data_IF_559206654371
#
_entry.id   IF_559206654371
#
_cell.length_a   1.000
_cell.length_b   1.000
_cell.length_c   1.000
_cell.angle_alpha   90.00
_cell.angle_beta   90.00
_cell.angle_gamma   90.00
#
_symmetry.space_group_name_H-M   'P 1'
#
loop_
_entity.id
_entity.type
_entity.pdbx_description
1 polymer ?
#
# COMPACT_ATOMS: atom_id res chain seq x y z
N UNK A 1 9.24 -11.20 -0.99
CA UNK A 1 7.89 -10.22 -2.02
C UNK A 1 7.28 -9.36 -1.02
N UNK A 2 7.37 -7.96 -1.57
CA UNK A 2 6.11 -7.33 -0.49
C UNK A 2 5.39 -6.55 -1.57
N UNK A 3 3.88 -6.76 -1.38
CA UNK A 3 2.68 -6.71 -2.13
C UNK A 3 2.54 -5.30 -1.35
N UNK A 4 2.19 -4.23 -2.29
CA UNK A 4 1.45 -3.19 -2.13
C UNK A 4 -0.12 -3.57 -2.01
N UNK A 5 -0.72 -2.88 -0.80
CA UNK A 5 -2.21 -3.54 -0.20
C UNK A 5 -3.34 -2.72 -1.66
N UNK A 6 -2.88 -1.18 -1.42
CA UNK A 6 -4.00 -0.51 -2.22
C UNK A 6 -3.52 -0.42 -3.69
N UNK A 7 -4.22 -0.90 -4.58
CA UNK A 7 -4.24 -0.97 -6.26
C UNK A 7 -3.35 -2.48 -6.60
N UNK A 8 -2.91 -3.52 -5.83
CA UNK A 8 -2.43 -4.84 -6.38
C UNK A 8 -3.38 -5.62 -5.85
N UNK A 9 -3.34 -5.69 -4.24
CA UNK A 9 -4.58 -6.69 -3.66
C UNK A 9 -5.77 -6.09 -3.85
N UNK A 10 -6.34 -5.44 -3.69
CA UNK A 10 -7.22 -4.52 -4.14
C UNK A 10 -7.28 -3.51 -4.04
N UNK A 11 -8.26 -2.53 -4.53
CA UNK A 11 -8.71 -0.94 -4.88
C UNK A 11 -9.62 -0.93 -3.49
N UNK A 12 -9.09 -0.68 -2.32
CA UNK A 12 -9.91 -0.50 -1.13
C UNK A 12 -11.17 0.31 -0.92
N UNK A 13 -11.03 1.49 -1.42
CA UNK A 13 -12.43 2.63 -1.70
C UNK A 13 -12.62 2.47 -2.83
N UNK A 14 -12.36 1.55 -3.69
CA UNK A 14 -13.46 1.26 -5.33
C UNK A 14 -14.72 1.77 -4.64
N UNK A 15 -15.09 2.75 -5.57
CA UNK A 15 -16.81 3.44 -5.33
C UNK A 15 -17.11 4.00 -3.96
N UNK A 16 -16.24 3.91 -3.21
CA UNK A 16 -16.50 4.79 -1.88
C UNK A 16 -16.17 6.27 -1.89
N UNK A 17 -17.12 7.14 -1.77
CA UNK A 17 -17.10 8.24 -2.09
C UNK A 17 -15.75 9.11 -0.91
N UNK A 18 -14.53 9.07 -1.04
CA UNK A 18 -13.27 9.52 -0.53
C UNK A 18 -13.47 11.94 0.18
N UNK A 19 -14.07 11.99 -0.78
CA UNK A 19 -14.60 13.28 -0.10
C UNK A 19 -15.89 13.76 1.08
N UNK A 20 -16.74 12.71 1.01
CA UNK A 20 -17.41 12.70 2.20
C UNK A 20 -16.89 12.46 3.52
N UNK A 21 -15.32 11.40 2.99
CA UNK A 21 -14.75 11.10 4.40
C UNK A 21 -14.28 12.15 4.76
N UNK A 22 -13.48 13.06 4.00
CA UNK A 22 -12.39 14.40 4.38
C UNK A 22 -13.66 15.53 4.97
N UNK A 23 -14.92 15.65 4.41
CA UNK A 23 -15.75 16.44 4.79
C UNK A 23 -16.43 16.11 6.33
N UNK A 24 -16.62 15.03 6.71
CA UNK A 24 -16.48 14.52 8.15
C UNK A 24 -15.67 14.65 8.70
N UNK A 25 -14.59 14.81 8.64
CA UNK A 25 -13.37 14.98 9.25
C UNK A 25 -13.23 16.38 9.24
N UNK A 26 -13.73 17.32 8.36
CA UNK A 26 -13.70 18.75 8.03
C UNK A 26 -14.72 19.19 9.39
N UNK A 27 -15.51 18.56 9.32
CA UNK A 27 -16.74 19.23 10.31
C UNK A 27 -16.32 18.95 11.41
N UNK A 28 -15.87 18.34 11.95
CA UNK A 28 -15.43 18.10 13.76
C UNK A 28 -13.96 19.10 14.07
N UNK A 29 -13.32 19.82 12.44
CA UNK A 29 -12.25 20.63 13.00
C UNK A 29 -12.76 21.98 12.93
N UNK A 30 -12.14 23.09 14.21
CA UNK A 30 -12.55 24.30 14.18
C UNK A 30 -11.76 25.06 12.44
N UNK A 31 -12.59 26.49 12.32
CA UNK A 31 -12.72 27.10 10.97
C UNK A 31 -10.91 27.35 11.24
N UNK A 32 -10.07 27.51 10.01
CA UNK A 32 -8.60 27.84 9.90
C UNK A 32 -8.57 29.23 10.53
N UNK A 33 -8.10 29.38 11.43
CA UNK A 33 -7.48 30.65 12.30
C UNK A 33 -5.98 30.91 11.79
N UNK A 34 -5.77 32.51 11.82
CA UNK A 34 -4.26 32.20 11.61
C UNK A 34 -3.38 32.02 12.97
N UNK A 35 -2.04 32.30 12.74
CA UNK A 35 -1.58 32.05 12.16
C UNK A 35 -1.43 30.58 10.82
N UNK A 36 -2.05 30.60 9.64
CA UNK A 36 -2.35 29.86 8.47
C UNK A 36 -1.37 30.57 7.45
N UNK A 37 -1.04 29.65 6.86
CA UNK A 37 -0.90 30.04 5.51
C UNK A 37 -2.14 29.70 4.33
N UNK A 38 -1.91 30.66 3.48
CA UNK A 38 -3.11 30.98 2.73
C UNK A 38 -3.33 29.60 1.85
N UNK A 39 -2.48 28.70 1.48
CA UNK A 39 -2.41 27.89 0.99
C UNK A 39 -2.90 26.67 1.64
N UNK A 40 -2.89 26.82 3.15
CA UNK A 40 -2.85 25.90 4.09
C UNK A 40 -4.69 25.86 4.26
N UNK A 41 -4.97 27.08 4.52
CA UNK A 41 -6.22 27.55 4.53
C UNK A 41 -7.06 27.29 3.02
N UNK A 42 -6.56 27.57 1.62
CA UNK A 42 -7.53 27.30 0.72
C UNK A 42 -7.38 25.51 0.42
N UNK A 43 -6.37 25.00 1.13
CA UNK A 43 -6.29 22.94 0.55
C UNK A 43 -7.76 22.57 1.59
N UNK A 44 -7.42 23.45 3.11
CA UNK A 44 -8.53 22.73 3.96
C UNK A 44 -9.83 23.05 3.29
N UNK A 45 -10.31 23.84 2.74
CA UNK A 45 -11.53 24.10 2.03
C UNK A 45 -11.99 23.48 0.84
N UNK A 46 -10.51 23.02 -0.19
CA UNK A 46 -10.97 21.89 -1.27
C UNK A 46 -10.69 20.49 -1.56
N UNK A 47 -9.67 20.31 -0.33
CA UNK A 47 -9.37 18.93 -0.18
C UNK A 47 -10.31 18.05 -0.50
N UNK A 48 -10.12 16.69 -0.99
CA UNK A 48 -11.15 15.91 -1.18
C UNK A 48 -10.42 14.30 -0.54
N UNK A 49 -8.75 14.96 0.20
CA UNK A 49 -8.23 13.65 0.54
C UNK A 49 -8.23 13.58 2.10
N UNK A 50 -8.88 12.72 2.83
CA UNK A 50 -9.31 12.20 4.04
C UNK A 50 -7.24 12.10 5.01
N UNK A 51 -6.69 11.72 4.37
CA UNK A 51 -5.18 11.67 4.87
C UNK A 51 -4.93 12.75 4.97
N UNK A 52 -4.27 14.02 3.92
CA UNK A 52 -4.30 15.31 4.36
C UNK A 52 -5.08 15.96 5.46
N UNK A 53 -6.73 15.53 5.65
CA UNK A 53 -7.37 15.99 6.73
C UNK A 53 -6.75 15.56 8.10
N UNK A 54 -6.82 14.32 7.54
CA UNK A 54 -6.26 13.51 9.24
C UNK A 54 -4.63 14.29 9.93
N UNK A 55 -3.81 14.78 8.65
CA UNK A 55 -2.56 15.12 8.88
C UNK A 55 -2.87 16.39 9.41
N UNK A 56 -3.54 17.14 8.71
CA UNK A 56 -4.39 18.66 9.53
C UNK A 56 -4.87 18.71 10.84
N UNK A 57 -5.44 18.00 11.46
CA UNK A 57 -6.34 18.27 12.31
C UNK A 57 -5.22 17.42 13.77
N UNK A 58 -3.99 16.37 13.27
CA UNK A 58 -2.75 16.78 14.08
C UNK A 58 -2.02 17.63 14.43
N UNK A 59 -2.43 19.00 13.10
CA UNK A 59 -1.47 20.24 14.01
C UNK A 59 -2.07 20.94 14.70
N UNK A 60 -3.61 20.65 14.29
CA UNK A 60 -4.75 21.46 15.29
C UNK A 60 -4.46 20.90 16.84
N UNK A 61 -4.72 19.81 16.76
CA UNK A 61 -4.26 18.93 18.59
C UNK A 61 -4.09 17.45 18.09
N UNK A 62 -3.66 17.10 19.31
CA UNK A 62 -3.70 15.59 19.40
C UNK A 62 -5.03 15.03 19.51
N UNK A 63 -6.05 15.83 20.02
CA UNK A 63 -7.81 14.86 20.28
C UNK A 63 -8.26 15.21 19.15
N UNK A 64 -7.94 16.23 18.51
CA UNK A 64 -8.62 16.32 16.74
C UNK A 64 -8.10 15.37 15.78
N UNK A 65 -6.99 15.20 16.04
CA UNK A 65 -6.05 14.47 15.20
C UNK A 65 -6.28 12.37 15.49
N UNK A 66 -7.02 12.49 16.70
CA UNK A 66 -7.55 10.95 16.58
C UNK A 66 -8.55 10.92 16.77
N UNK A 67 -9.28 11.88 16.94
CA UNK A 67 -11.02 11.72 16.34
C UNK A 67 -11.22 11.65 14.88
N UNK A 68 -9.74 12.57 14.15
CA UNK A 68 -9.81 12.16 12.40
C UNK A 68 -9.80 10.93 12.24
N UNK A 69 -8.52 10.72 12.81
CA UNK A 69 -7.95 9.20 12.45
C UNK A 69 -9.50 8.06 12.86
N UNK A 70 -10.46 7.95 13.75
CA UNK A 70 -11.23 7.11 14.31
C UNK A 70 -12.23 7.14 12.75
N UNK A 71 -12.75 8.08 12.62
CA UNK A 71 -13.44 8.47 11.10
C UNK A 71 -12.67 7.72 10.03
N UNK A 72 -11.60 7.94 9.98
CA UNK A 72 -10.59 7.22 8.80
C UNK A 72 -10.45 5.73 9.12
N UNK A 73 -10.44 5.43 10.18
CA UNK A 73 -10.29 4.22 10.58
C UNK A 73 -11.79 3.62 10.43
N UNK A 74 -12.79 4.27 10.84
CA UNK A 74 -14.46 3.64 10.55
C UNK A 74 -14.85 3.40 9.16
N UNK A 75 -14.49 4.47 8.51
CA UNK A 75 -14.46 4.55 6.71
C UNK A 75 -13.78 3.27 6.00
N UNK A 76 -12.42 2.88 6.51
CA UNK A 76 -11.78 2.10 6.11
C UNK A 76 -12.05 0.70 6.28
N UNK A 77 -12.98 0.31 7.89
CA UNK A 77 -13.62 -0.93 8.11
C UNK A 77 -14.63 -1.15 6.69
N UNK A 78 -15.79 -0.22 7.05
CA UNK A 78 -16.71 0.05 6.22
C UNK A 78 -16.20 -0.61 4.30
N UNK A 79 -15.02 -0.45 4.26
CA UNK A 79 -14.90 -0.11 3.07
C UNK A 79 -14.78 -1.77 2.76
N UNK A 80 -13.90 -2.45 3.46
CA UNK A 80 -13.48 -3.52 3.64
C UNK A 80 -14.61 -4.44 3.58
N UNK A 81 -15.85 -4.04 3.63
CA UNK A 81 -17.33 -5.15 3.05
C UNK A 81 -17.34 -5.13 1.88
N UNK A 82 -17.20 -4.23 0.84
CA UNK A 82 -17.52 -3.90 -0.06
C UNK A 82 -15.93 -4.50 -1.04
N UNK A 83 -15.19 -4.31 -0.99
CA UNK A 83 -13.77 -4.16 -1.49
C UNK A 83 -13.86 -5.27 -1.82
N UNK A 84 -13.10 -6.03 -3.22
CA UNK A 84 -12.80 -7.09 -3.90
C UNK A 84 -11.76 -7.41 -4.47
N UNK A 85 -11.12 -8.21 -4.35
CA UNK A 85 -9.81 -8.95 -4.72
C UNK A 85 -8.82 -8.23 -6.17
N UNK A 86 -8.09 -7.98 -6.22
CA UNK A 86 -7.72 -7.90 -8.02
C UNK A 86 -7.67 -9.05 -8.29
N UNK A 87 -7.85 -9.04 -9.24
CA UNK A 87 -7.77 -10.98 -10.63
C UNK A 87 -6.41 -10.83 -10.34
N UNK A 88 -6.61 -12.48 -10.16
CA UNK A 88 -4.87 -13.03 -10.09
C UNK A 88 -4.69 -13.39 -8.89
N UNK A 89 -5.08 -12.39 -7.58
CA UNK A 89 -4.16 -11.84 -6.18
C UNK A 89 -3.78 -13.26 -6.27
N UNK A 90 -5.00 -14.14 -5.72
CA UNK A 90 -5.02 -15.07 -5.26
C UNK A 90 -4.01 -16.26 -5.61
N UNK A 91 -3.70 -16.22 -6.98
CA UNK A 91 -2.87 -17.10 -8.22
C UNK A 91 -1.68 -16.78 -7.75
N UNK A 92 -1.18 -15.20 -7.91
CA UNK A 92 0.60 -14.58 -7.58
C UNK A 92 0.74 -14.79 -5.82
N UNK A 93 -0.14 -15.01 -5.09
CA UNK A 93 0.59 -15.13 -3.58
C UNK A 93 0.47 -16.85 -3.52
N UNK A 94 -0.12 -17.50 -3.95
CA UNK A 94 -0.21 -19.03 -4.06
C UNK A 94 1.30 -19.33 -5.36
N UNK A 95 1.92 -18.73 -6.54
CA UNK A 95 2.85 -18.72 -6.84
C UNK A 95 4.26 -18.31 -5.98
N UNK A 96 4.18 -17.36 -5.62
CA UNK A 96 4.84 -16.61 -4.10
C UNK A 96 5.03 -18.07 -3.29
N UNK A 97 4.42 -18.55 -2.58
CA UNK A 97 4.25 -20.01 -1.82
C UNK A 97 5.26 -20.91 -2.44
N UNK A 98 4.53 -21.76 -3.44
CA UNK A 98 5.03 -22.66 -4.38
C UNK A 98 6.21 -22.68 -5.09
N UNK A 99 7.07 -21.25 -5.07
CA UNK A 99 8.08 -20.94 -5.37
C UNK A 99 9.30 -20.44 -4.68
N UNK A 100 9.08 -21.19 -2.88
CA UNK A 100 9.91 -20.80 -1.70
C UNK A 100 9.61 -19.21 -1.67
N UNK A 101 8.95 -18.12 -1.54
CA UNK A 101 9.04 -16.94 -1.98
C UNK A 101 8.29 -15.83 -0.52
N UNK A 102 9.02 -15.66 0.37
CA UNK A 102 7.83 -15.20 1.14
C UNK A 102 7.07 -13.96 0.97
N UNK A 103 6.26 -13.43 1.71
CA UNK A 103 5.45 -12.38 1.23
C UNK A 103 4.99 -11.48 2.37
N UNK A 104 5.33 -10.23 1.98
CA UNK A 104 4.17 -9.51 3.22
C UNK A 104 3.73 -8.68 2.06
N UNK A 105 2.58 -7.76 2.92
CA UNK A 105 1.77 -6.96 2.66
C UNK A 105 2.27 -5.62 3.57
N UNK A 106 2.11 -4.72 2.77
CA UNK A 106 2.51 -3.40 2.76
C UNK A 106 1.71 -2.14 2.39
N UNK A 107 0.94 -1.58 3.33
CA UNK A 107 0.09 -0.43 2.76
C UNK A 107 -0.10 0.86 3.38
N UNK A 108 -0.61 1.45 2.66
CA UNK A 108 -0.88 3.10 3.38
C UNK A 108 -2.52 3.13 4.62
N UNK A 109 -3.10 2.08 4.52
CA UNK A 109 -3.92 1.63 5.27
C UNK A 109 -3.95 1.01 6.82
N UNK A 110 -4.64 1.12 8.15
CA UNK A 110 -4.72 0.84 9.21
C UNK A 110 -4.22 -0.78 8.74
N UNK A 111 -2.91 -1.50 9.62
CA UNK A 111 -2.89 -2.36 9.65
C UNK A 111 -3.65 -3.82 9.68
N UNK A 112 -5.00 -3.36 10.93
CA UNK A 112 -5.94 -3.82 10.97
C UNK A 112 -7.26 -4.21 9.90
N UNK A 113 -7.25 -3.04 8.88
CA UNK A 113 -7.86 -2.97 8.00
C UNK A 113 -7.50 -3.89 7.31
N UNK A 114 -6.13 -3.68 6.87
CA UNK A 114 -5.37 -5.12 5.82
C UNK A 114 -5.71 -6.39 6.35
N UNK A 115 -5.13 -6.73 7.64
CA UNK A 115 -5.79 -8.02 7.93
C UNK A 115 -6.91 -8.41 7.90
N UNK A 116 -8.09 -7.91 8.50
CA UNK A 116 -9.32 -7.77 8.48
C UNK A 116 -9.92 -8.24 6.39
N UNK A 117 -9.31 -7.34 5.96
CA UNK A 117 -9.48 -7.74 4.17
C UNK A 117 -9.01 -9.19 3.95
N UNK A 118 -7.57 -9.27 4.89
CA UNK A 118 -7.50 -10.62 3.78
C UNK A 118 -7.98 -11.48 4.47
N UNK A 119 -8.13 -11.91 5.76
CA UNK A 119 -9.17 -12.66 6.45
C UNK A 119 -10.53 -13.19 5.95
N UNK A 120 -11.35 -11.62 5.27
CA UNK A 120 -12.16 -11.97 4.70
C UNK A 120 -12.24 -12.71 3.40
N UNK A 121 -11.08 -12.67 2.75
CA UNK A 121 -11.44 -12.92 1.14
C UNK A 121 -9.72 -14.27 1.53
N UNK A 122 -9.86 -15.05 2.62
CA UNK A 122 -8.83 -16.49 2.91
C UNK A 122 -7.56 -15.89 2.16
N UNK A 123 -7.53 -14.82 1.47
CA UNK A 123 -5.62 -14.41 1.51
C UNK A 123 -5.19 -14.89 3.22
N UNK A 124 -4.99 -13.86 4.28
CA UNK A 124 -4.48 -14.30 5.30
C UNK A 124 -3.28 -14.87 5.22
N UNK A 125 -3.55 -16.31 5.03
CA UNK A 125 -2.71 -17.76 4.97
C UNK A 125 -1.33 -17.29 4.27
N UNK A 126 -1.20 -17.01 3.02
CA UNK A 126 -0.67 -16.85 1.85
C UNK A 126 -0.03 -16.01 1.99
N UNK A 127 0.07 -14.68 3.23
CA UNK A 127 1.04 -13.70 3.83
C UNK A 127 1.82 -13.86 4.83
N UNK A 128 2.66 -13.44 4.79
CA UNK A 128 3.39 -13.40 6.07
C UNK A 128 3.27 -11.90 7.01
N UNK A 129 3.75 -11.07 7.32
CA UNK A 129 3.67 -9.51 7.86
C UNK A 129 3.16 -9.08 7.06
N UNK A 130 1.55 -8.25 7.47
CA UNK A 130 1.21 -7.21 7.22
C UNK A 130 1.36 -5.69 7.65
N UNK A 131 2.21 -4.70 7.32
CA UNK A 131 2.84 -3.64 7.51
C UNK A 131 1.89 -2.53 7.11
N UNK A 132 1.03 -1.74 7.84
CA UNK A 132 0.07 -0.69 7.75
C UNK A 132 0.19 0.56 8.88
N UNK A 133 -0.62 1.66 8.74
CA UNK A 133 -0.73 2.99 9.26
C UNK A 133 -1.20 1.89 10.58
N UNK A 134 -0.67 2.40 12.14
CA UNK A 134 -1.09 2.03 13.62
C UNK A 134 -1.14 2.97 14.54
N UNK A 135 -2.69 3.39 15.01
CA UNK A 135 -3.52 4.10 15.26
C UNK A 135 -2.40 4.64 16.39
N UNK A 136 -2.58 6.48 16.67
CA UNK A 136 -1.66 6.85 17.45
C UNK A 136 -0.36 6.98 17.63
N UNK A 137 0.39 6.85 16.22
CA UNK A 137 1.12 6.95 15.53
C UNK A 137 1.14 7.58 14.10
N UNK A 138 1.12 8.89 14.62
CA UNK A 138 1.84 9.86 13.32
C UNK A 138 2.26 9.75 12.48
N UNK A 139 1.79 9.02 11.23
CA UNK A 139 2.98 8.38 10.18
C UNK A 139 2.18 9.35 9.10
N UNK A 140 3.44 9.55 8.08
CA UNK A 140 3.26 10.53 7.44
C UNK A 140 2.44 9.88 6.31
N UNK A 141 1.46 10.63 5.37
CA UNK A 141 0.56 10.48 4.50
C UNK A 141 1.11 9.31 3.48
N UNK A 142 0.41 8.57 2.88
CA UNK A 142 0.38 7.54 1.80
C UNK A 142 1.49 6.71 1.77
N UNK A 143 1.83 5.66 1.14
CA UNK A 143 2.93 4.29 1.24
C UNK A 143 4.05 4.96 1.00
N UNK A 144 4.81 5.47 2.51
CA UNK A 144 6.01 5.98 2.33
C UNK A 144 7.58 5.17 2.75
N UNK A 145 8.69 5.08 2.26
CA UNK A 145 9.47 4.73 2.97
C UNK A 145 9.64 4.14 3.86
N UNK A 146 9.21 4.33 5.20
CA UNK A 146 9.35 4.07 6.10
C UNK A 146 8.25 2.77 6.57
N UNK A 147 7.07 2.84 5.93
CA UNK A 147 6.31 1.43 6.18
C UNK A 147 7.36 0.28 5.24
N UNK A 148 7.98 0.34 4.32
CA UNK A 148 8.29 -0.52 3.16
C UNK A 148 10.01 -1.23 4.37
N UNK A 149 10.81 0.15 4.49
CA UNK A 149 11.54 0.05 6.04
C UNK A 149 11.34 -1.10 6.91
N UNK A 150 10.13 -0.58 7.45
CA UNK A 150 9.53 -1.78 8.62
C UNK A 150 9.46 -3.00 8.32
N UNK A 151 9.00 -2.67 6.83
CA UNK A 151 8.22 -4.52 6.82
C UNK A 151 9.86 -5.31 6.42
N UNK A 152 10.70 -4.75 5.66
CA UNK A 152 11.80 -5.45 5.86
C UNK A 152 12.41 -5.67 7.04
N UNK A 153 12.85 -4.76 8.26
CA UNK A 153 13.03 -5.01 9.31
C UNK A 153 11.71 -6.70 9.81
N UNK A 154 10.60 -6.64 9.50
CA UNK A 154 10.13 -7.67 10.32
C UNK A 154 10.08 -9.12 9.07
N UNK A 155 10.80 -8.82 7.95
CA UNK A 155 10.93 -10.14 7.02
C UNK A 155 12.75 -10.58 7.55
N UNK A 156 13.56 -9.59 7.98
CA UNK A 156 14.68 -9.68 8.55
C UNK A 156 15.38 -10.25 6.99
N UNK A 157 15.43 -9.51 6.05
CA UNK A 157 15.96 -9.59 4.61
C UNK A 157 16.67 -8.13 3.86
N UNK A 158 17.60 -8.47 3.53
CA UNK A 158 18.84 -7.96 2.35
C UNK A 158 17.48 -6.58 1.49
N UNK A 159 18.01 -5.54 1.34
CA UNK A 159 16.78 -5.14 0.49
C UNK A 159 17.19 -5.72 -1.30
N UNK A 160 18.36 -6.22 -1.47
CA UNK A 160 18.74 -6.77 -2.63
C UNK A 160 18.16 -8.00 -2.94
N UNK A 161 17.24 -8.58 -1.74
CA UNK A 161 16.59 -9.70 -1.74
C UNK A 161 14.94 -9.20 -1.74
N UNK A 162 14.68 -8.24 -1.69
CA UNK A 162 13.34 -7.47 -1.33
C UNK A 162 12.96 -7.14 -3.40
N UNK A 163 11.87 -7.61 -3.36
CA UNK A 163 10.80 -7.30 -4.47
C UNK A 163 9.96 -6.56 -4.03
N UNK A 164 9.60 -5.18 -4.47
CA UNK A 164 7.98 -4.26 -4.49
C UNK A 164 7.13 -4.78 -5.03
N UNK A 165 5.79 -4.89 -5.07
CA UNK A 165 5.06 -5.38 -6.47
C UNK A 165 3.90 -4.25 -6.07
N UNK A 166 3.93 -3.27 -7.15
CA UNK A 166 3.18 -1.98 -6.93
C UNK A 166 2.45 -1.71 -7.94
N UNK A 167 1.58 -1.20 -8.54
CA UNK A 167 0.76 -0.40 -9.29
C UNK A 167 1.09 1.00 -9.81
N UNK A 168 1.49 2.19 -9.03
CA UNK A 168 1.60 3.09 -9.26
C UNK A 168 3.22 3.71 -9.42
N UNK A 169 3.64 4.94 -9.69
CA UNK A 169 4.73 5.54 -10.06
C UNK A 169 4.90 5.42 -8.30
N UNK A 170 4.39 6.33 -7.48
CA UNK A 170 5.11 6.01 -6.13
C UNK A 170 5.42 4.87 -5.62
N UNK A 171 4.74 3.69 -5.90
CA UNK A 171 5.57 2.94 -5.10
C UNK A 171 6.70 2.20 -5.99
N UNK A 172 6.95 2.27 -7.58
CA UNK A 172 8.35 2.56 -8.03
C UNK A 172 9.22 2.94 -7.42
N UNK A 173 8.98 4.45 -6.81
CA UNK A 173 9.82 5.63 -6.75
C UNK A 173 10.29 4.80 -4.96
N UNK A 174 9.16 4.72 -4.25
CA UNK A 174 9.35 4.07 -2.93
C UNK A 174 10.59 2.97 -2.95
N UNK A 175 10.40 2.07 -3.86
CA UNK A 175 10.90 0.51 -3.81
C UNK A 175 12.96 1.64 -4.37
N UNK A 176 12.60 2.20 -5.39
CA UNK A 176 13.65 2.87 -5.42
C UNK A 176 14.74 3.59 -4.39
N UNK A 177 14.09 4.23 -3.75
CA UNK A 177 14.62 4.57 -2.45
C UNK A 177 14.99 4.10 -1.10
N UNK A 178 14.61 3.10 -1.22
CA UNK A 178 14.95 2.23 -0.10
C UNK A 178 16.17 0.88 -0.98
N UNK A 179 16.58 1.03 -2.22
CA UNK A 179 17.89 -0.25 -2.52
C UNK A 179 16.86 -1.38 -2.62
N UNK A 180 15.44 -1.66 -3.45
CA UNK A 180 14.90 -2.83 -3.83
C UNK A 180 14.15 -2.65 -5.16
N UNK A 181 14.13 -3.68 -5.67
CA UNK A 181 13.30 -4.34 -6.84
C UNK A 181 12.43 -3.58 -7.08
N UNK A 182 12.08 -2.93 -7.97
CA UNK A 182 10.22 -2.81 -8.42
C UNK A 182 9.35 -3.59 -9.34
N UNK A 183 8.41 -4.60 -8.98
CA UNK A 183 7.59 -5.15 -10.09
C UNK A 183 6.26 -4.03 -10.24
N UNK A 184 5.84 -3.42 -11.40
CA UNK A 184 4.92 -2.57 -11.45
C UNK A 184 3.79 -3.98 -12.40
N UNK A 185 2.50 -3.65 -12.13
CA UNK A 185 1.67 -4.21 -12.42
C UNK A 185 0.23 -2.82 -13.06
N UNK A 186 0.99 -2.82 -14.66
CA UNK A 186 -0.08 -2.39 -15.70
C UNK A 186 -1.44 -2.29 -15.65
N UNK A 187 -2.40 -1.16 -16.05
CA UNK A 187 -3.85 -1.20 -16.14
C UNK A 187 -4.52 -0.86 -14.71
N UNK A 188 -3.76 -1.66 -13.72
CA UNK A 188 -4.32 -1.42 -12.15
C UNK A 188 -5.08 0.35 -12.01
N UNK A 189 -3.84 0.87 -11.56
CA UNK A 189 -4.01 2.38 -11.56
C UNK A 189 -3.21 2.91 -12.31
N UNK A 190 -2.05 2.88 -12.81
CA UNK A 190 -1.03 3.57 -13.68
C UNK A 190 -1.09 2.60 -14.78
N UNK A 191 -0.14 3.64 -16.19
CA UNK A 191 0.23 3.39 -17.20
C UNK A 191 1.58 2.64 -17.23
N UNK A 192 1.73 1.58 -17.83
CA UNK A 192 3.47 0.90 -18.03
C UNK A 192 4.00 1.94 -18.14
N UNK A 193 4.16 2.91 -19.43
CA UNK A 193 4.86 3.87 -19.49
C UNK A 193 5.35 4.58 -18.09
N UNK A 194 4.34 4.98 -17.54
CA UNK A 194 5.00 5.92 -16.26
C UNK A 194 6.14 4.87 -15.43
N UNK A 195 5.03 3.88 -15.28
CA UNK A 195 5.96 2.83 -13.99
C UNK A 195 7.19 2.70 -14.36
N UNK A 196 7.59 2.30 -15.75
CA UNK A 196 8.91 1.82 -16.38
C UNK A 196 9.65 2.73 -16.42
N UNK A 197 9.18 4.53 -16.24
CA UNK A 197 9.99 5.41 -16.63
C UNK A 197 11.28 5.68 -15.31
N UNK A 198 10.90 4.90 -13.92
CA UNK A 198 11.52 4.40 -12.47
C UNK A 198 12.58 3.51 -12.70
N UNK A 199 14.15 3.72 -12.40
CA UNK A 199 15.02 2.69 -12.30
C UNK A 199 15.16 1.73 -11.94
N UNK A 200 15.02 0.58 -12.12
CA UNK A 200 14.99 -0.60 -11.35
C UNK A 200 13.75 -1.07 -11.06
N UNK A 201 12.82 -0.70 -12.11
CA UNK A 201 11.76 -1.01 -12.43
C UNK A 201 11.37 -1.99 -13.80
N UNK A 202 11.01 -3.47 -13.41
CA UNK A 202 10.34 -4.07 -14.06
C UNK A 202 8.48 -3.86 -14.19
N UNK A 203 7.86 -3.74 -15.64
CA UNK A 203 6.52 -3.80 -15.60
C UNK A 203 6.22 -4.90 -16.57
N UNK A 204 4.69 -5.92 -15.37
CA UNK A 204 4.10 -6.71 -15.92
C UNK A 204 2.34 -6.66 -16.58
N UNK A 205 1.76 -7.35 -17.26
CA UNK A 205 0.51 -6.82 -18.04
C UNK A 205 -0.41 -6.87 -16.73
N UNK A 206 -0.44 -8.36 -16.08
CA UNK A 206 -1.11 -8.54 -14.90
C UNK A 206 -0.68 -9.37 -14.02
N UNK A 207 -1.61 -9.52 -12.62
CA UNK A 207 -0.71 -10.61 -11.94
C UNK A 207 -0.97 -12.29 -12.60
N UNK A 208 -1.92 -12.51 -12.93
CA UNK A 208 -1.65 -13.99 -13.67
C UNK A 208 -0.01 -14.24 -14.49
N UNK A 209 0.03 -12.77 -15.19
CA UNK A 209 1.34 -13.13 -16.07
C UNK A 209 2.65 -12.72 -14.84
N UNK A 210 2.46 -12.57 -13.75
CA UNK A 210 3.91 -12.24 -13.15
C UNK A 210 3.25 -13.78 -12.29
N UNK A 211 1.98 -14.35 -11.56
CA UNK A 211 2.34 -15.70 -11.02
C UNK A 211 2.78 -16.65 -11.81
N UNK A 212 2.68 -16.71 -13.39
CA UNK A 212 3.41 -17.54 -14.32
C UNK A 212 4.54 -17.63 -14.70
N UNK A 213 5.37 -16.47 -14.65
CA UNK A 213 6.62 -16.58 -14.30
C UNK A 213 7.47 -16.77 -12.84
N UNK A 214 6.86 -16.33 -11.97
CA UNK A 214 7.41 -16.67 -10.68
C UNK A 214 7.51 -18.29 -10.93
N UNK A 215 6.90 -18.84 -11.35
CA UNK A 215 6.09 -20.56 -10.89
C UNK A 215 7.10 -21.43 -11.73
N UNK A 216 7.97 -20.31 -13.03
CA UNK A 216 8.53 -20.88 -13.56
C UNK A 216 10.53 -20.88 -13.23
N UNK A 217 10.94 -19.96 -12.19
CA UNK A 217 11.99 -19.38 -11.37
C UNK A 217 11.55 -19.46 -9.90
N UNK A 218 11.83 -20.86 -9.94
CA UNK A 218 12.27 -20.84 -8.37
C UNK A 218 13.13 -20.68 -7.47
N UNK A 219 13.12 -19.80 -6.14
CA UNK A 219 14.02 -19.80 -5.62
C UNK A 219 15.04 -20.65 -4.94
N UNK A 220 14.96 -22.23 -5.09
CA UNK A 220 15.63 -23.22 -4.55
C UNK A 220 16.38 -24.18 -5.78
N UNK A 221 16.22 -23.25 -7.38
CA UNK A 221 17.05 -24.50 -8.18
C UNK A 221 18.35 -24.16 -8.02
N UNK A 222 19.63 -24.96 -7.60
CA UNK A 222 20.78 -25.49 -8.03
C UNK A 222 20.46 -25.14 -9.71
N UNK A 223 21.52 -23.92 -9.82
CA UNK A 223 21.86 -24.08 -11.57
C UNK A 223 23.32 -24.74 -11.15
N UNK A 224 23.17 -26.20 -11.37
CA UNK A 224 23.86 -27.31 -11.43
C UNK A 224 24.56 -27.13 -12.85
N UNK A 225 25.16 -25.98 -13.15
CA UNK A 225 26.38 -25.93 -14.39
C UNK A 225 26.84 -27.24 -14.11
N UNK A 226 26.40 -28.48 -14.66
CA UNK A 226 26.77 -29.40 -15.81
C UNK A 226 28.27 -29.23 -15.87
N UNK A 227 29.41 -30.05 -16.03
CA UNK A 227 30.45 -29.64 -16.48
C UNK A 227 30.32 -30.55 -17.44
N UNK A 228 30.94 -29.80 -18.87
CA UNK A 228 31.09 -30.65 -19.84
C UNK A 228 32.75 -31.53 -19.51
#
# INVERSE_FOLDING_TARGET
>A
MLFVFDGVICDLFAGVDTSAIADDIRARLPAPSPPLSLLTGVAFHVTTDPLWMVTYAHQVSASHGDEAEDILRAAETAAVMTAVPVPGVRQVLLACQASGRRVAVVGGRYSATIESYLDRHELRQLVGPVIGRRHHRPSSTSMGAALVRQARRALAMNPAECTVVGASVQAMMVAADIGTQAIGVAGLRESRKHMANVDGSVVVSSLPHLADALATVPIGGDISTSPM
#
